data_IF_232192760789
#
_entry.id   IF_232192760789
#
_cell.length_a   1.000
_cell.length_b   1.000
_cell.length_c   1.000
_cell.angle_alpha   90.00
_cell.angle_beta   90.00
_cell.angle_gamma   90.00
#
_symmetry.space_group_name_H-M   'P 1'
#
loop_
_entity.id
_entity.type
_entity.pdbx_description
1 polymer ?
#
# COMPACT_ATOMS: atom_id res chain seq x y z
N UNK A 1 -18.23 -7.75 -17.07
CA UNK A 1 -17.27 -7.83 -15.54
C UNK A 1 -15.88 -7.68 -15.77
N UNK A 2 -15.07 -6.68 -15.60
CA UNK A 2 -13.72 -6.46 -16.14
C UNK A 2 -12.86 -7.86 -14.92
N UNK A 3 -12.44 -8.76 -15.56
CA UNK A 3 -11.43 -9.46 -15.20
C UNK A 3 -9.89 -8.97 -14.46
N UNK A 4 -9.99 -8.38 -13.48
CA UNK A 4 -8.61 -8.14 -12.49
C UNK A 4 -8.10 -9.30 -12.41
N UNK A 5 -7.25 -9.33 -13.29
CA UNK A 5 -6.27 -10.55 -13.54
C UNK A 5 -5.29 -10.10 -12.11
N UNK A 6 -4.66 -10.78 -11.08
CA UNK A 6 -4.31 -10.48 -10.64
C UNK A 6 -2.53 -10.14 -10.99
N UNK A 7 -1.77 -10.40 -12.07
CA UNK A 7 -0.69 -9.70 -13.01
C UNK A 7 -1.20 -7.92 -13.22
N UNK A 8 -1.82 -7.32 -13.46
CA UNK A 8 -1.98 -6.03 -13.18
C UNK A 8 -1.20 -5.09 -11.97
N UNK A 9 -1.70 -5.45 -10.61
CA UNK A 9 -1.18 -5.10 -9.64
C UNK A 9 0.52 -5.19 -9.41
N UNK A 10 0.77 -6.54 -10.04
CA UNK A 10 2.26 -7.09 -9.83
C UNK A 10 3.41 -5.96 -11.06
N UNK A 11 2.82 -5.64 -11.98
CA UNK A 11 2.70 -5.16 -13.32
C UNK A 11 3.04 -3.38 -12.51
N UNK A 12 2.43 -3.18 -12.35
CA UNK A 12 1.71 -1.57 -11.34
C UNK A 12 3.18 -1.70 -9.81
N UNK A 13 3.35 -2.15 -9.37
CA UNK A 13 4.45 -2.81 -8.23
C UNK A 13 5.77 -2.58 -9.07
N UNK A 14 6.28 -3.32 -9.93
CA UNK A 14 7.04 -3.06 -10.61
C UNK A 14 7.50 -1.86 -11.37
N UNK A 15 6.62 -1.30 -11.84
CA UNK A 15 6.28 0.02 -12.56
C UNK A 15 7.40 1.01 -11.54
N UNK A 16 6.31 1.41 -10.07
CA UNK A 16 6.91 2.19 -9.07
C UNK A 16 7.88 1.58 -8.77
N UNK A 17 8.90 0.49 -8.71
CA UNK A 17 9.98 -0.38 -8.57
C UNK A 17 10.88 0.43 -8.59
N UNK A 18 11.29 1.05 -9.92
CA UNK A 18 12.00 1.30 -10.32
C UNK A 18 12.09 3.52 -9.40
N UNK A 19 11.42 3.54 -9.09
CA UNK A 19 11.31 4.57 -8.39
C UNK A 19 11.92 5.45 -7.07
N UNK A 20 13.23 6.02 -6.87
CA UNK A 20 13.93 6.22 -5.87
C UNK A 20 13.24 6.71 -4.75
N UNK A 21 13.22 6.22 -3.52
CA UNK A 21 12.18 6.33 -1.84
C UNK A 21 12.92 7.46 -1.66
N UNK A 22 12.04 8.75 -1.64
CA UNK A 22 12.50 10.03 -1.32
C UNK A 22 12.43 9.85 0.37
N UNK A 23 11.67 9.07 0.75
CA UNK A 23 11.61 8.78 2.30
C UNK A 23 12.92 8.29 2.66
N UNK A 24 12.92 9.06 4.26
CA UNK A 24 14.14 8.61 5.17
C UNK A 24 14.32 7.10 5.64
N UNK A 25 15.17 6.74 5.64
CA UNK A 25 15.67 4.86 5.83
C UNK A 25 14.91 4.66 6.84
N UNK A 26 14.90 5.50 8.21
CA UNK A 26 14.21 5.01 9.35
C UNK A 26 12.80 4.85 9.24
N UNK A 27 11.94 5.16 8.31
CA UNK A 27 10.63 4.61 8.48
C UNK A 27 10.55 4.02 6.87
N UNK A 28 11.12 3.25 6.27
CA UNK A 28 11.05 2.72 5.12
C UNK A 28 10.60 0.62 5.87
N UNK A 29 9.50 0.94 6.36
CA UNK A 29 9.25 -0.65 6.45
C UNK A 29 8.61 -1.42 5.40
N UNK A 30 7.92 -0.63 4.41
CA UNK A 30 7.58 -1.11 3.12
C UNK A 30 7.74 -0.45 1.64
N UNK A 31 8.05 -0.87 0.85
CA UNK A 31 8.43 -1.00 -0.75
C UNK A 31 7.68 0.82 -0.69
N UNK A 32 8.37 1.35 -1.53
CA UNK A 32 7.12 2.43 -2.01
C UNK A 32 6.09 2.08 -3.16
N UNK A 33 6.78 1.18 -3.48
CA UNK A 33 5.43 0.79 -4.78
C UNK A 33 4.20 0.11 -3.96
N UNK A 34 4.21 -0.46 -2.23
CA UNK A 34 3.53 -0.94 -1.99
C UNK A 34 2.39 0.51 -1.03
N UNK A 35 2.86 1.02 -0.64
CA UNK A 35 2.07 2.67 -0.32
C UNK A 35 1.72 3.43 -1.01
N UNK A 36 1.75 3.54 -2.37
CA UNK A 36 1.32 4.33 -3.61
C UNK A 36 -0.07 3.21 -3.67
N UNK A 37 0.12 1.71 -4.15
CA UNK A 37 -1.10 0.69 -4.74
C UNK A 37 -1.89 0.88 -3.15
N UNK A 38 -1.85 0.87 -1.77
CA UNK A 38 -2.52 0.99 -0.69
C UNK A 38 -3.10 2.33 -1.02
N UNK A 39 -2.66 3.81 -1.37
CA UNK A 39 -3.16 4.95 -1.30
C UNK A 39 -4.10 5.35 -2.37
N UNK A 40 -3.62 4.49 -3.81
CA UNK A 40 -4.32 4.07 -4.72
C UNK A 40 -5.99 4.04 -4.46
N UNK A 41 -6.00 2.70 -4.16
CA UNK A 41 -6.93 2.12 -3.60
C UNK A 41 -7.94 2.72 -2.88
N UNK A 42 -7.36 3.42 -1.36
CA UNK A 42 -7.77 3.92 -0.52
C UNK A 42 -8.64 5.55 -1.28
N UNK A 43 -8.08 6.15 -2.10
CA UNK A 43 -8.48 7.41 -2.86
C UNK A 43 -9.75 6.80 -3.65
N UNK A 44 -9.27 5.76 -4.14
CA UNK A 44 -10.93 4.71 -5.27
C UNK A 44 -12.24 4.80 -4.39
N UNK A 45 -11.01 4.34 -2.78
CA UNK A 45 -12.73 3.66 -2.24
C UNK A 45 -13.46 5.36 -1.26
N UNK A 46 -12.58 6.38 -2.09
CA UNK A 46 -13.40 8.08 -1.50
C UNK A 46 -12.11 8.00 -0.18
N UNK A 47 -11.31 7.53 0.40
CA UNK A 47 -10.38 8.30 1.63
C UNK A 47 -9.50 9.85 0.53
N UNK A 48 -9.89 10.59 1.43
CA UNK A 48 -9.60 11.78 1.64
C UNK A 48 -8.87 12.28 2.14
N UNK A 49 -7.23 11.79 1.88
CA UNK A 49 -6.39 12.59 2.48
C UNK A 49 -5.20 11.15 3.35
N UNK A 50 -4.01 11.90 3.68
CA UNK A 50 -3.31 10.21 4.55
C UNK A 50 -3.87 10.13 5.84
N UNK A 51 -4.41 10.84 6.26
CA UNK A 51 -5.38 10.25 7.78
C UNK A 51 -6.38 9.11 7.20
N UNK A 52 -7.25 9.57 6.24
CA UNK A 52 -8.75 8.88 5.90
C UNK A 52 -7.91 7.30 5.20
N UNK A 53 -6.31 7.15 4.59
CA UNK A 53 -5.93 6.75 3.32
C UNK A 53 -5.61 5.38 4.68
N UNK A 54 -4.91 5.64 5.63
CA UNK A 54 -4.16 4.89 6.96
C UNK A 54 -5.68 4.15 7.69
N UNK A 55 -6.63 5.43 7.89
CA UNK A 55 -7.94 4.71 8.76
C UNK A 55 -8.31 3.56 7.90
N UNK A 56 -8.34 3.72 6.29
CA UNK A 56 -9.13 2.53 5.60
C UNK A 56 -8.11 1.54 5.23
N UNK A 57 -6.92 1.90 5.43
CA UNK A 57 -5.48 0.91 5.20
C UNK A 57 -5.91 -0.18 6.06
N UNK A 58 -6.00 0.61 7.99
CA UNK A 58 -6.51 -0.51 8.70
C UNK A 58 -7.56 -1.20 8.61
N UNK A 59 -8.49 -0.68 8.17
CA UNK A 59 -9.71 -1.44 8.18
C UNK A 59 -9.40 -2.55 6.95
N UNK A 60 -8.63 -2.26 6.17
CA UNK A 60 -8.34 -3.36 4.94
C UNK A 60 -7.56 -3.88 5.12
N UNK A 61 -6.76 -4.32 6.59
CA UNK A 61 -5.27 -4.70 6.56
C UNK A 61 -5.58 -6.21 6.18
N UNK A 62 -5.93 -7.17 6.65
CA UNK A 62 -6.33 -8.71 6.10
C UNK A 62 -6.39 -8.74 4.51
N UNK A 63 -7.22 -7.67 3.86
CA UNK A 63 -7.27 -7.77 2.61
C UNK A 63 -5.60 -7.06 1.70
N UNK A 64 -5.07 -6.20 2.23
CA UNK A 64 -3.69 -5.70 1.82
C UNK A 64 -2.78 -6.73 2.04
N UNK A 65 -2.66 -7.95 3.47
CA UNK A 65 -1.61 -8.71 3.38
C UNK A 65 -2.14 -9.33 2.44
N UNK A 66 -2.95 -10.22 2.11
CA UNK A 66 -2.86 -11.63 0.65
C UNK A 66 -2.95 -10.57 -0.59
N UNK A 67 -3.32 -9.26 -0.77
CA UNK A 67 -2.76 -8.91 -2.17
C UNK A 67 -1.23 -8.11 -2.38
N UNK A 68 -0.84 -8.53 -1.07
CA UNK A 68 1.03 -7.65 -1.08
C UNK A 68 1.68 -8.87 -0.65
N UNK A 69 1.48 -9.61 -0.43
CA UNK A 69 2.20 -10.50 0.26
C UNK A 69 3.44 -10.16 1.67
N UNK A 70 2.79 -9.38 2.03
CA UNK A 70 3.61 -8.83 3.00
C UNK A 70 3.96 -9.80 3.95
N UNK A 71 5.57 -9.36 4.45
CA UNK A 71 5.40 -10.28 5.33
C UNK A 71 5.11 -10.04 6.44
N UNK A 72 4.04 -11.28 7.18
CA UNK A 72 3.02 -10.52 8.49
C UNK A 72 4.52 -10.71 9.72
N UNK A 73 4.91 -9.67 9.81
CA UNK A 73 5.80 -9.18 10.72
C UNK A 73 4.91 -8.52 11.84
N UNK A 74 4.28 -9.44 12.67
CA UNK A 74 3.56 -9.40 13.90
C UNK A 74 3.58 -7.64 14.40
N UNK A 75 2.26 -7.07 14.08
CA UNK A 75 1.33 -6.50 14.68
C UNK A 75 2.04 -4.49 14.40
N UNK A 76 3.35 -4.56 13.95
CA UNK A 76 3.59 -3.12 13.90
C UNK A 76 2.74 -2.60 12.34
N UNK A 77 1.55 -1.99 12.97
CA UNK A 77 0.68 -0.84 12.81
C UNK A 77 1.30 -0.43 11.08
N UNK A 78 0.50 -0.05 10.21
CA UNK A 78 -0.09 0.73 9.22
C UNK A 78 0.25 2.55 9.40
N UNK A 79 1.19 2.73 9.85
CA UNK A 79 1.66 3.83 10.35
C UNK A 79 2.16 4.61 9.28
N UNK A 80 3.14 4.38 8.80
CA UNK A 80 3.33 4.44 6.91
C UNK A 80 2.73 5.68 6.25
N UNK A 81 1.55 5.57 6.29
CA UNK A 81 0.62 6.15 5.41
C UNK A 81 -0.07 7.89 5.95
N UNK A 82 0.31 7.58 6.92
CA UNK A 82 0.15 8.98 7.97
C UNK A 82 1.35 9.99 8.44
N UNK A 83 2.39 9.24 7.83
CA UNK A 83 4.22 10.19 8.30
C UNK A 83 4.27 10.58 7.12
#
# INVERSE_FOLDING_TARGET
MANIKQNDIDEIIQHFAELEDPRSTINRQHPLSSVLVIALMAVLAGAAGPTAIAKWAAMKEEFLVKLLDLPVVSHERMSFVAS
#
